data_IF_621098206428
#
_entry.id   IF_621098206428
#
_cell.length_a   1.000
_cell.length_b   1.000
_cell.length_c   1.000
_cell.angle_alpha   90.00
_cell.angle_beta   90.00
_cell.angle_gamma   90.00
#
_symmetry.space_group_name_H-M   'P 1'
#
loop_
_entity.id
_entity.type
_entity.pdbx_description
1 polymer ?
#
# COMPACT_ATOMS: atom_id res chain seq x y z
N UNK A 1 4.77 -26.79 -11.37
CA UNK A 1 4.36 -26.09 -11.61
C UNK A 1 5.45 -25.03 -12.35
N UNK A 2 4.83 -24.32 -13.57
CA UNK A 2 5.57 -23.66 -14.25
C UNK A 2 5.99 -22.29 -14.07
N UNK A 3 6.76 -21.24 -13.95
CA UNK A 3 7.77 -20.49 -12.92
C UNK A 3 7.93 -19.19 -14.60
N UNK A 4 8.13 -18.08 -14.39
CA UNK A 4 8.82 -17.46 -15.02
C UNK A 4 9.86 -16.97 -14.26
N UNK A 5 11.52 -17.05 -14.58
CA UNK A 5 13.04 -16.80 -13.80
C UNK A 5 13.22 -15.76 -14.79
N UNK A 6 14.36 -14.87 -14.51
CA UNK A 6 15.23 -13.89 -14.92
C UNK A 6 16.75 -14.40 -14.64
N UNK A 7 17.27 -14.44 -15.82
CA UNK A 7 18.49 -15.14 -16.13
C UNK A 7 19.76 -13.58 -15.50
N UNK A 8 20.36 -13.56 -14.55
CA UNK A 8 21.47 -12.97 -14.86
C UNK A 8 22.07 -12.71 -15.62
N UNK A 9 22.54 -13.61 -16.36
CA UNK A 9 23.77 -13.66 -17.34
C UNK A 9 23.33 -13.16 -18.65
N UNK A 10 22.16 -13.70 -19.06
CA UNK A 10 21.62 -12.84 -20.52
C UNK A 10 20.64 -12.24 -20.01
N UNK A 11 20.41 -11.90 -19.12
CA UNK A 11 19.22 -10.79 -18.98
C UNK A 11 18.11 -11.10 -19.74
N UNK A 12 17.61 -12.17 -19.61
CA UNK A 12 16.22 -12.77 -20.27
C UNK A 12 15.37 -13.46 -19.54
N UNK A 13 14.12 -13.51 -19.60
CA UNK A 13 12.96 -13.91 -18.83
C UNK A 13 12.72 -15.16 -19.52
N UNK A 14 12.66 -16.56 -19.15
CA UNK A 14 12.52 -17.68 -19.61
C UNK A 14 11.39 -18.93 -18.50
N UNK A 15 10.60 -19.48 -19.11
CA UNK A 15 9.33 -20.15 -18.24
C UNK A 15 10.47 -21.69 -17.85
N UNK A 16 10.15 -22.17 -16.82
CA UNK A 16 10.89 -23.48 -16.31
C UNK A 16 10.20 -23.72 -15.57
N UNK A 17 9.79 -25.40 -15.64
CA UNK A 17 9.35 -26.53 -14.58
C UNK A 17 9.86 -26.28 -13.07
N UNK A 18 9.41 -26.44 -12.11
CA UNK A 18 10.34 -26.93 -11.02
C UNK A 18 11.20 -28.30 -11.22
N UNK A 19 12.21 -28.26 -10.82
CA UNK A 19 13.14 -29.79 -11.12
C UNK A 19 12.69 -30.72 -10.15
N UNK A 20 12.61 -31.79 -10.53
CA UNK A 20 12.59 -33.02 -9.99
C UNK A 20 13.43 -33.57 -8.63
N UNK A 21 14.88 -33.15 -9.24
CA UNK A 21 15.96 -33.17 -8.22
C UNK A 21 16.63 -31.63 -8.34
N UNK A 22 16.90 -31.38 -6.98
CA UNK A 22 17.50 -30.25 -6.92
C UNK A 22 17.36 -28.55 -6.89
N UNK A 23 17.32 -27.92 -6.90
CA UNK A 23 17.08 -26.48 -7.19
C UNK A 23 17.69 -26.05 -8.01
N UNK A 24 18.17 -26.57 -8.95
CA UNK A 24 18.45 -25.32 -10.52
C UNK A 24 17.81 -25.80 -11.93
N UNK A 25 17.62 -24.67 -12.69
CA UNK A 25 17.65 -25.02 -14.15
C UNK A 25 17.90 -24.82 -14.78
N UNK A 26 18.55 -24.92 -16.32
CA UNK A 26 19.01 -24.95 -17.24
C UNK A 26 18.29 -23.04 -18.09
N UNK A 27 19.25 -21.86 -17.83
CA UNK A 27 18.25 -20.95 -18.50
C UNK A 27 18.28 -21.35 -20.04
N UNK A 28 16.92 -21.36 -20.33
CA UNK A 28 16.64 -21.95 -22.10
C UNK A 28 17.75 -21.37 -22.95
N UNK A 29 17.91 -19.94 -22.87
CA UNK A 29 19.18 -19.17 -24.23
C UNK A 29 20.19 -18.94 -23.98
N UNK A 30 20.97 -19.32 -22.80
CA UNK A 30 22.43 -19.25 -22.74
C UNK A 30 22.78 -20.08 -21.94
N UNK A 31 22.34 -21.15 -21.48
CA UNK A 31 22.67 -22.32 -20.62
C UNK A 31 22.82 -22.28 -19.35
N UNK A 32 22.93 -21.19 -18.34
CA UNK A 32 23.10 -20.58 -17.33
C UNK A 32 22.47 -21.31 -16.48
N UNK A 33 23.12 -22.22 -15.35
CA UNK A 33 22.13 -22.55 -13.98
C UNK A 33 21.55 -21.56 -13.22
N UNK A 34 20.39 -21.80 -13.15
CA UNK A 34 20.27 -20.26 -11.94
C UNK A 34 19.08 -21.33 -10.80
N UNK A 35 19.09 -20.57 -10.40
CA UNK A 35 18.13 -21.36 -8.76
C UNK A 35 16.61 -21.13 -9.00
N UNK A 36 16.11 -22.10 -8.85
CA UNK A 36 14.33 -22.11 -9.65
C UNK A 36 14.03 -21.71 -7.91
N UNK A 37 12.94 -20.38 -7.89
CA UNK A 37 12.36 -19.44 -7.43
C UNK A 37 11.21 -20.29 -6.45
N UNK A 38 11.35 -20.68 -4.75
CA UNK A 38 10.84 -21.06 -3.99
C UNK A 38 9.27 -21.68 -4.23
N UNK A 39 9.00 -19.66 -4.18
CA UNK A 39 7.83 -19.13 -5.10
C UNK A 39 7.37 -18.79 -5.94
N UNK A 40 6.15 -18.31 -6.51
CA UNK A 40 6.02 -17.24 -7.70
C UNK A 40 6.56 -15.47 -7.19
N UNK A 41 6.22 -15.82 -5.86
CA UNK A 41 6.90 -14.12 -5.15
C UNK A 41 8.36 -14.17 -4.63
N UNK A 42 9.33 -15.39 -4.53
CA UNK A 42 10.57 -15.42 -3.82
C UNK A 42 11.53 -14.51 -5.11
N UNK A 43 12.39 -14.22 -4.58
CA UNK A 43 13.19 -13.47 -5.45
C UNK A 43 14.30 -14.21 -6.45
N UNK A 44 14.01 -13.79 -7.89
CA UNK A 44 14.01 -13.96 -9.38
C UNK A 44 12.90 -14.62 -10.02
N UNK A 45 11.83 -14.64 -9.25
CA UNK A 45 10.49 -15.05 -10.10
C UNK A 45 10.15 -13.75 -10.55
N UNK A 46 9.32 -13.72 -11.70
CA UNK A 46 9.12 -13.02 -12.63
C UNK A 46 7.68 -12.80 -12.53
N UNK A 47 6.47 -11.69 -12.09
CA UNK A 47 5.38 -11.47 -12.35
C UNK A 47 4.92 -10.66 -13.51
N UNK A 48 4.63 -10.63 -14.38
CA UNK A 48 4.33 -9.46 -15.83
C UNK A 48 5.77 -8.86 -16.53
N UNK A 49 5.93 -7.85 -15.57
CA UNK A 49 7.04 -7.43 -16.37
C UNK A 49 8.45 -7.00 -14.96
N UNK A 50 7.77 -7.94 -13.48
CA UNK A 50 8.60 -7.14 -12.35
C UNK A 50 9.33 -8.62 -12.27
N UNK A 51 10.33 -8.12 -11.93
CA UNK A 51 11.43 -8.93 -11.38
C UNK A 51 11.27 -8.95 -10.05
N UNK A 52 11.16 -10.14 -8.87
CA UNK A 52 11.29 -10.30 -7.32
C UNK A 52 12.68 -9.78 -6.93
N UNK A 53 12.84 -8.80 -6.30
CA UNK A 53 14.18 -8.92 -5.42
C UNK A 53 13.89 -9.17 -3.78
N UNK A 54 13.08 -8.83 -3.38
CA UNK A 54 12.75 -9.10 -1.74
C UNK A 54 11.59 -8.56 -1.35
N UNK A 55 10.88 -8.73 -0.19
CA UNK A 55 9.66 -8.71 0.46
C UNK A 55 10.08 -7.65 1.38
N UNK A 56 9.19 -6.62 1.28
CA UNK A 56 9.25 -5.58 1.64
C UNK A 56 8.38 -5.54 3.05
N UNK A 57 7.36 -6.01 2.82
CA UNK A 57 6.34 -5.61 4.61
C UNK A 57 5.19 -6.68 3.80
N UNK A 58 4.80 -7.04 5.09
CA UNK A 58 3.25 -8.03 5.10
C UNK A 58 2.13 -7.39 5.53
N UNK A 59 1.31 -6.84 4.93
CA UNK A 59 -0.21 -6.72 5.79
C UNK A 59 -1.07 -7.03 6.08
N UNK A 60 -2.38 -6.95 5.90
CA UNK A 60 -3.54 -7.88 5.98
C UNK A 60 -3.74 -8.02 4.81
N UNK A 61 -4.16 -7.34 3.50
CA UNK A 61 -4.80 -7.48 2.01
C UNK A 61 -3.93 -8.14 1.41
N UNK A 62 -2.44 -7.97 1.53
CA UNK A 62 -1.44 -8.22 0.41
C UNK A 62 -0.27 -8.40 1.19
N UNK A 63 0.73 -8.66 0.39
CA UNK A 63 2.62 -8.26 0.45
C UNK A 63 2.72 -7.31 -0.70
N UNK A 64 4.07 -6.81 0.35
CA UNK A 64 4.57 -5.75 -0.82
C UNK A 64 6.40 -6.40 -0.46
N UNK A 65 6.66 -6.35 -1.84
CA UNK A 65 7.97 -6.71 -2.68
C UNK A 65 8.82 -5.27 -3.36
N UNK A 66 9.93 -5.37 -2.86
CA UNK A 66 11.05 -4.66 -3.82
C UNK A 66 10.84 -5.25 -5.23
N UNK A 67 10.52 -4.93 -6.51
CA UNK A 67 10.74 -5.51 -7.17
C UNK A 67 11.29 -4.71 -8.55
N UNK A 68 12.33 -4.73 -9.54
CA UNK A 68 12.27 -4.49 -10.47
C UNK A 68 11.51 -4.44 -11.90
N UNK A 69 11.11 -3.25 -12.51
CA UNK A 69 10.52 -3.10 -14.12
C UNK A 69 11.40 -3.75 -15.16
N UNK A 70 11.31 -4.64 -15.28
CA UNK A 70 12.36 -5.19 -16.18
C UNK A 70 12.55 -4.30 -17.67
N UNK A 71 11.45 -3.94 -18.16
CA UNK A 71 10.96 -3.16 -19.36
C UNK A 71 11.44 -1.58 -19.07
N UNK A 72 11.83 -0.89 -17.79
CA UNK A 72 12.03 0.47 -17.91
C UNK A 72 13.16 0.56 -17.33
N UNK A 73 14.06 -0.77 -16.11
CA UNK A 73 14.87 -1.20 -15.44
C UNK A 73 15.31 0.04 -14.63
N UNK A 74 14.00 -0.23 -13.88
CA UNK A 74 13.48 0.56 -12.30
C UNK A 74 13.18 0.16 -11.84
N UNK A 75 13.19 0.50 -10.31
CA UNK A 75 12.64 -0.04 -8.40
C UNK A 75 11.35 0.08 -8.67
N UNK A 76 10.13 -0.58 -8.28
CA UNK A 76 9.11 -0.39 -8.12
C UNK A 76 8.73 -1.39 -6.70
N UNK A 77 7.12 -0.81 -5.56
CA UNK A 77 7.27 -1.80 -4.89
C UNK A 77 6.32 -2.58 -5.56
N UNK A 78 5.62 -3.75 -5.44
CA UNK A 78 4.71 -4.68 -5.76
C UNK A 78 4.24 -5.03 -5.18
N UNK A 79 2.53 -4.68 -4.95
CA UNK A 79 1.85 -4.83 -3.49
C UNK A 79 1.36 -6.56 -4.72
N UNK A 80 1.23 -7.66 -4.01
CA UNK A 80 0.40 -8.76 -4.49
C UNK A 80 -0.44 -9.06 -3.63
N UNK A 81 -1.73 -9.57 -4.13
CA UNK A 81 -2.95 -9.88 -3.18
C UNK A 81 -2.89 -11.19 -2.73
N UNK A 82 -2.83 -11.54 -1.62
CA UNK A 82 -2.52 -12.83 -0.69
C UNK A 82 -3.53 -13.85 -1.08
N UNK A 83 -3.04 -14.99 -1.15
CA UNK A 83 -3.51 -16.12 -1.81
C UNK A 83 -4.85 -16.35 -1.19
N UNK A 84 -5.08 -16.61 0.07
CA UNK A 84 -6.19 -16.43 1.00
C UNK A 84 -7.63 -15.96 0.36
N UNK A 85 -7.27 -14.59 0.01
CA UNK A 85 -8.17 -13.59 -0.55
C UNK A 85 -8.66 -13.61 -2.48
N UNK A 86 -7.87 -14.74 -2.99
CA UNK A 86 -8.22 -14.77 -4.81
C UNK A 86 -9.41 -15.30 -4.72
N UNK A 87 -10.18 -16.18 -4.12
CA UNK A 87 -11.39 -16.77 -4.27
C UNK A 87 -12.48 -15.44 -3.35
N UNK A 88 -12.02 -15.01 -3.11
CA UNK A 88 -13.15 -13.80 -2.82
C UNK A 88 -13.18 -12.58 -3.62
N UNK A 89 -14.42 -12.47 -4.25
CA UNK A 89 -14.65 -11.27 -5.56
C UNK A 89 -14.63 -10.06 -5.27
N UNK A 90 -14.58 -9.93 -3.39
CA UNK A 90 -15.41 -8.37 -3.15
C UNK A 90 -13.51 -7.90 -2.87
N UNK A 91 -12.83 -8.80 -2.46
CA UNK A 91 -11.22 -8.33 -1.81
C UNK A 91 -10.53 -8.14 -3.43
N UNK A 92 -10.86 -9.30 -4.34
CA UNK A 92 -10.15 -8.69 -5.95
C UNK A 92 -10.81 -7.19 -6.35
N UNK A 93 -11.75 -7.41 -6.60
CA UNK A 93 -12.66 -5.61 -6.88
C UNK A 93 -12.11 -4.48 -6.04
N UNK A 94 -12.08 -4.96 -5.02
CA UNK A 94 -11.47 -3.53 -3.87
C UNK A 94 -9.86 -3.15 -4.27
N UNK A 95 -9.15 -4.51 -4.64
CA UNK A 95 -7.48 -4.61 -4.96
C UNK A 95 -7.41 -3.47 -6.22
N UNK A 96 -7.97 -3.80 -7.36
CA UNK A 96 -8.55 -3.39 -8.45
C UNK A 96 -9.16 -1.79 -8.44
N UNK A 97 -9.79 -1.82 -7.65
CA UNK A 97 -10.40 -0.17 -7.31
C UNK A 97 -9.64 0.53 -6.49
N UNK A 98 -8.63 0.40 -5.40
CA UNK A 98 -7.23 0.68 -5.15
C UNK A 98 -6.37 1.48 -6.21
N UNK A 99 -6.08 0.33 -7.00
CA UNK A 99 -5.10 0.98 -7.92
C UNK A 99 -5.52 1.75 -8.96
N UNK A 100 -7.07 1.60 -9.08
CA UNK A 100 -7.53 2.56 -10.51
C UNK A 100 -7.37 3.77 -9.67
N UNK A 101 -7.65 4.18 -8.60
CA UNK A 101 -7.85 4.84 -8.15
C UNK A 101 -6.67 5.67 -7.95
N UNK A 102 -5.62 5.18 -6.94
CA UNK A 102 -4.13 5.69 -7.53
C UNK A 102 -3.86 6.05 -9.05
N UNK A 103 -3.99 5.29 -9.60
CA UNK A 103 -3.63 5.79 -10.74
C UNK A 103 -4.23 7.16 -12.08
N UNK A 104 -4.97 7.61 -10.93
CA UNK A 104 -5.69 8.80 -11.23
C UNK A 104 -5.32 9.96 -11.04
N UNK A 105 -4.43 9.92 -9.72
CA UNK A 105 -4.24 10.86 -8.92
C UNK A 105 -2.87 10.84 -9.39
N UNK A 106 -1.91 12.24 -9.92
CA UNK A 106 -0.90 13.17 -10.30
C UNK A 106 -0.75 13.78 -9.07
N UNK A 107 0.06 13.58 -8.13
CA UNK A 107 0.93 14.91 -7.40
C UNK A 107 1.30 14.33 -6.49
N UNK A 108 2.67 15.03 -6.68
CA UNK A 108 4.22 14.84 -5.81
C UNK A 108 4.38 14.13 -4.43
N UNK A 109 3.29 14.50 -3.31
CA UNK A 109 3.20 13.56 -2.50
C UNK A 109 2.17 12.61 -2.40
N UNK A 110 1.78 12.00 -3.71
CA UNK A 110 0.93 10.93 -3.22
C UNK A 110 1.97 9.89 -3.92
N UNK A 111 2.17 8.80 -3.87
CA UNK A 111 3.05 7.17 -4.31
C UNK A 111 1.94 7.06 -5.44
N UNK A 112 3.07 6.87 -6.81
CA UNK A 112 2.29 7.37 -8.22
C UNK A 112 2.39 5.51 -8.73
N UNK A 113 1.03 5.68 -8.46
CA UNK A 113 0.45 4.21 -9.68
C UNK A 113 1.29 3.72 -11.01
N UNK A 114 2.00 2.50 -11.07
CA UNK A 114 2.62 2.15 -12.01
C UNK A 114 1.47 1.38 -13.20
N UNK A 115 1.18 0.01 -12.79
CA UNK A 115 0.68 -0.63 -13.84
C UNK A 115 -0.43 -1.70 -12.46
N UNK A 116 -1.24 -2.35 -12.98
CA UNK A 116 -2.30 -3.43 -12.04
C UNK A 116 -2.39 -4.47 -13.44
N UNK A 117 -2.35 -5.95 -12.47
CA UNK A 117 -2.88 -7.01 -13.69
C UNK A 117 -2.74 -8.71 -12.93
N UNK A 118 -3.31 -9.12 -14.00
CA UNK A 118 -3.06 -10.57 -12.92
C UNK A 118 -2.34 -11.35 -14.11
N UNK A 119 -1.33 -12.72 -13.32
CA UNK A 119 -0.32 -13.12 -13.83
C UNK A 119 -0.74 -15.07 -13.38
N UNK A 120 -1.20 -15.87 -14.06
CA UNK A 120 -1.52 -16.79 -13.26
C UNK A 120 -2.15 -17.02 -12.38
N UNK A 121 -3.17 -16.35 -11.78
CA UNK A 121 -3.94 -16.45 -10.82
C UNK A 121 -3.45 -15.34 -9.94
N UNK A 122 -2.59 -14.66 -10.31
CA UNK A 122 -1.61 -13.61 -9.29
C UNK A 122 -1.88 -12.10 -9.43
N UNK A 123 -2.96 -11.68 -8.51
CA UNK A 123 -3.50 -10.41 -8.58
C UNK A 123 -2.12 -9.39 -7.77
N UNK A 124 -1.31 -8.63 -8.89
CA UNK A 124 -0.49 -7.39 -8.76
C UNK A 124 -0.90 -6.13 -8.82
N UNK A 125 0.15 -5.27 -7.89
CA UNK A 125 -0.40 -3.63 -8.46
C UNK A 125 1.01 -3.04 -7.93
N UNK A 126 1.75 -2.30 -9.11
CA UNK A 126 2.34 -2.14 -9.00
C UNK A 126 2.91 -0.65 -8.89
N UNK A 127 3.76 0.13 -8.23
CA UNK A 127 3.66 1.81 -7.86
C UNK A 127 4.98 1.71 -7.29
N UNK A 128 5.42 3.13 -7.28
CA UNK A 128 6.52 3.87 -7.09
C UNK A 128 7.39 3.36 -5.75
N UNK A 129 8.46 2.75 -6.05
CA UNK A 129 8.88 2.45 -4.79
C UNK A 129 10.20 3.62 -4.15
N UNK A 130 9.38 3.61 -2.66
CA UNK A 130 9.77 4.92 -1.72
C UNK A 130 10.86 4.57 -1.07
N UNK A 131 12.30 5.56 -1.80
CA UNK A 131 13.55 4.94 -0.54
C UNK A 131 13.36 6.28 0.52
N UNK A 132 12.74 5.69 1.41
CA UNK A 132 12.48 6.18 2.87
C UNK A 132 12.35 5.25 3.82
N UNK A 133 11.56 5.50 4.80
CA UNK A 133 10.62 5.24 6.16
C UNK A 133 9.19 5.87 6.26
N UNK A 134 8.44 5.25 6.51
CA UNK A 134 7.17 5.10 6.92
C UNK A 134 7.05 6.41 8.61
N UNK A 135 6.17 7.54 8.73
CA UNK A 135 6.15 8.43 10.04
C UNK A 135 5.84 7.34 10.85
N UNK A 136 5.43 5.91 10.92
CA UNK A 136 5.29 5.63 12.08
C UNK A 136 6.67 4.72 12.36
N UNK A 137 7.62 4.31 11.82
CA UNK A 137 8.73 3.89 11.75
C UNK A 137 9.86 4.98 12.67
N UNK A 138 9.46 6.51 12.10
CA UNK A 138 10.28 7.08 12.55
C UNK A 138 9.62 7.75 13.84
N UNK A 139 8.72 7.94 13.99
CA UNK A 139 7.97 8.16 15.67
C UNK A 139 8.29 6.77 16.76
N UNK A 140 8.39 5.16 15.75
CA UNK A 140 9.05 4.66 17.00
C UNK A 140 10.42 4.73 17.39
N UNK A 141 11.31 5.81 16.89
CA UNK A 141 12.58 5.71 16.89
C UNK A 141 12.93 7.00 17.53
N UNK A 142 12.44 7.99 16.70
CA UNK A 142 12.25 9.43 17.33
C UNK A 142 11.20 10.04 18.52
N UNK A 143 10.14 9.66 18.82
CA UNK A 143 8.55 9.52 19.57
C UNK A 143 8.02 10.98 19.04
N UNK A 144 8.90 11.96 19.12
CA UNK A 144 7.99 12.87 18.59
C UNK A 144 8.87 13.38 17.15
N UNK A 145 7.90 14.36 16.40
CA UNK A 145 8.67 15.27 15.77
C UNK A 145 8.52 16.54 15.66
N UNK A 146 9.78 17.31 15.32
CA UNK A 146 10.13 18.20 15.67
C UNK A 146 8.60 19.36 14.51
N UNK A 147 8.19 20.63 15.60
CA UNK A 147 6.77 20.80 14.78
C UNK A 147 6.82 21.49 13.55
N UNK A 148 7.99 22.14 13.54
CA UNK A 148 7.78 22.62 12.05
C UNK A 148 7.81 21.31 11.13
N UNK A 149 8.65 20.34 11.34
CA UNK A 149 9.08 19.01 10.39
C UNK A 149 7.48 18.66 9.91
N UNK A 150 6.91 18.32 11.74
CA UNK A 150 5.24 17.74 11.54
C UNK A 150 4.57 18.80 10.40
N UNK A 151 4.45 19.93 10.86
CA UNK A 151 4.09 20.80 9.61
C UNK A 151 3.99 20.93 8.13
N UNK A 152 5.00 20.73 8.08
CA UNK A 152 5.36 20.49 6.40
C UNK A 152 5.24 19.32 5.97
N UNK A 153 5.00 18.18 6.69
CA UNK A 153 4.73 16.93 6.46
C UNK A 153 3.09 16.86 6.38
N UNK A 154 2.21 17.59 7.08
CA UNK A 154 1.09 17.46 7.16
C UNK A 154 0.31 18.60 6.14
N UNK A 155 1.42 19.80 5.88
CA UNK A 155 0.81 20.40 4.52
C UNK A 155 0.87 19.60 3.37
N UNK A 156 2.17 18.44 3.17
CA UNK A 156 2.20 18.32 2.26
C UNK A 156 1.17 17.24 1.67
N UNK A 157 1.34 16.46 2.93
CA UNK A 157 -0.47 15.68 2.79
C UNK A 157 -1.73 15.99 2.57
N UNK A 158 -2.01 17.17 3.07
CA UNK A 158 -2.93 17.93 3.11
C UNK A 158 -3.23 18.43 1.25
N UNK A 159 -2.04 18.79 0.88
CA UNK A 159 -2.07 18.96 -1.18
C UNK A 159 -2.40 17.92 -1.62
N UNK A 160 -1.92 16.71 -0.99
CA UNK A 160 -2.20 15.48 -2.05
C UNK A 160 -3.96 15.06 -1.71
N UNK A 161 -4.27 15.49 -0.32
CA UNK A 161 -5.76 14.82 -0.32
C UNK A 161 -6.46 16.25 -0.85
N UNK A 162 -6.36 17.40 -1.18
CA UNK A 162 -6.76 18.36 -1.99
C UNK A 162 -6.50 17.91 -3.28
N UNK A 163 -5.97 17.37 -3.51
CA UNK A 163 -5.47 16.90 -5.40
C UNK A 163 -6.68 16.15 -5.84
N UNK A 164 -6.61 14.98 -4.75
CA UNK A 164 -7.50 13.66 -4.71
C UNK A 164 -8.97 14.03 -4.51
N UNK A 165 -9.49 14.80 -3.84
CA UNK A 165 -10.93 15.48 -3.45
C UNK A 165 -10.98 16.14 -4.94
N UNK A 166 -10.52 17.43 -4.98
CA UNK A 166 -10.60 18.19 -6.10
C UNK A 166 -10.82 17.53 -7.95
N UNK A 167 -10.26 16.52 -7.89
CA UNK A 167 -9.86 16.13 -8.90
C UNK A 167 -11.08 14.77 -9.93
N UNK A 168 -10.96 14.12 -8.28
CA UNK A 168 -11.49 12.82 -8.49
C UNK A 168 -13.07 12.28 -7.39
N UNK A 169 -13.40 13.71 -6.81
CA UNK A 169 -13.53 13.48 -5.44
C UNK A 169 -13.89 12.24 -4.34
N UNK A 170 -12.40 12.21 -4.36
CA UNK A 170 -11.54 10.83 -3.73
C UNK A 170 -11.65 11.04 -2.15
N UNK A 171 -12.11 9.80 -1.61
CA UNK A 171 -11.58 10.03 0.10
C UNK A 171 -11.11 9.00 0.37
N UNK A 172 -9.62 9.58 1.51
CA UNK A 172 -8.75 8.35 1.59
C UNK A 172 -9.13 7.61 2.59
N UNK A 173 -9.98 7.97 3.69
CA UNK A 173 -10.60 7.21 4.84
C UNK A 173 -9.42 6.37 5.74
N UNK A 174 -8.00 6.58 5.76
CA UNK A 174 -7.29 5.69 6.28
C UNK A 174 -5.70 6.44 6.34
N UNK A 175 -5.87 7.94 6.86
CA UNK A 175 -4.85 8.46 7.27
C UNK A 175 -4.19 8.21 8.62
N UNK A 176 -3.06 8.22 8.13
CA UNK A 176 -2.45 7.68 9.54
C UNK A 176 -0.87 7.29 9.05
N UNK A 177 -0.33 7.39 10.36
CA UNK A 177 1.70 7.51 10.04
C UNK A 177 1.82 6.30 9.18
N UNK A 178 1.37 5.19 9.52
CA UNK A 178 1.55 4.00 8.47
C UNK A 178 1.88 3.93 6.90
N UNK A 179 0.57 5.26 6.51
CA UNK A 179 0.56 5.57 5.30
C UNK A 179 1.18 6.57 4.66
N UNK A 180 1.98 6.99 5.68
CA UNK A 180 2.90 8.66 5.12
C UNK A 180 4.33 8.03 5.04
N UNK A 181 4.60 7.92 3.92
CA UNK A 181 5.94 8.25 3.74
C UNK A 181 7.70 9.30 3.97
N UNK A 182 8.30 9.34 4.27
CA UNK A 182 9.18 10.24 3.77
C UNK A 182 10.29 9.50 2.78
N UNK A 183 10.33 10.08 1.68
CA UNK A 183 11.44 10.04 0.92
C UNK A 183 12.97 10.54 1.51
N UNK A 184 13.90 10.28 0.86
CA UNK A 184 15.17 10.30 0.63
C UNK A 184 15.90 11.64 0.87
N UNK A 185 14.73 12.76 0.22
CA UNK A 185 14.93 14.12 0.55
C UNK A 185 14.26 14.93 1.51
N UNK A 186 13.15 14.15 2.17
CA UNK A 186 12.18 14.41 3.10
C UNK A 186 11.02 15.09 2.84
N UNK A 187 10.67 14.95 2.01
CA UNK A 187 9.33 15.10 1.09
C UNK A 187 8.13 14.09 1.46
N UNK A 188 7.09 14.29 2.31
CA UNK A 188 6.17 13.55 2.44
C UNK A 188 5.28 12.81 1.38
N UNK A 189 5.00 10.88 1.38
CA UNK A 189 4.10 10.17 0.06
C UNK A 189 3.38 9.95 0.87
N UNK A 190 2.23 10.49 0.20
CA UNK A 190 0.84 9.33 0.79
C UNK A 190 0.43 8.28 -0.06
N UNK A 191 0.17 7.14 0.68
CA UNK A 191 0.74 6.08 0.04
C UNK A 191 -0.89 5.16 0.40
N UNK A 192 -1.52 3.86 -0.02
CA UNK A 192 -2.50 2.88 0.02
C UNK A 192 -3.57 3.23 0.30
N UNK A 193 -3.76 3.66 -1.07
CA UNK A 193 -5.40 4.06 -1.20
C UNK A 193 -6.38 3.25 -1.09
N UNK A 194 -6.45 1.99 -0.24
CA UNK A 194 -6.70 0.72 -0.53
C UNK A 194 -8.52 1.08 0.47
N UNK A 195 -8.64 1.97 1.10
CA UNK A 195 -10.07 2.20 1.82
C UNK A 195 -10.75 3.64 0.80
N UNK A 196 -10.29 3.96 0.00
CA UNK A 196 -10.65 5.49 -0.70
C UNK A 196 -11.59 4.98 -1.96
N UNK A 197 -12.47 5.73 -1.41
CA UNK A 197 -13.90 5.98 -2.10
C UNK A 197 -14.05 7.22 -2.53
N UNK A 198 -15.52 7.35 -3.72
CA UNK A 198 -15.50 8.33 -4.59
C UNK A 198 -16.78 8.58 -3.72
N UNK A 199 -16.92 10.01 -3.56
CA UNK A 199 -17.92 10.60 -2.59
C UNK A 199 -19.26 10.86 -3.33
N UNK A 200 -20.51 9.72 -2.30
CA UNK A 200 -21.35 9.85 -3.19
C UNK A 200 -22.15 8.39 -3.89
N UNK A 201 -21.21 7.57 -3.85
CA UNK A 201 -21.18 6.28 -4.51
C UNK A 201 -21.95 5.38 -3.12
N UNK A 202 -22.98 5.19 -3.00
CA UNK A 202 -23.55 4.47 -1.70
C UNK A 202 -22.95 2.68 -1.56
N UNK A 203 -22.10 2.47 -1.07
CA UNK A 203 -22.14 1.22 -0.57
C UNK A 203 -22.69 1.11 0.07
N UNK A 204 -23.77 0.46 0.47
CA UNK A 204 -24.93 0.00 1.42
C UNK A 204 -24.27 -1.21 2.28
N UNK A 205 -23.34 -2.15 1.60
CA UNK A 205 -22.44 -3.30 1.84
C UNK A 205 -21.21 -3.10 3.21
N UNK A 206 -20.69 -1.77 3.06
CA UNK A 206 -19.95 -1.89 4.07
C UNK A 206 -19.93 -1.78 5.80
N UNK A 207 -21.25 -1.60 6.43
CA UNK A 207 -21.65 -1.17 7.85
C UNK A 207 -22.11 -2.91 8.03
N UNK A 208 -22.36 -3.76 7.57
CA UNK A 208 -22.83 -4.88 8.02
C UNK A 208 -21.50 -6.03 8.85
N UNK A 209 -21.06 -5.81 9.96
CA UNK A 209 -19.56 -6.39 10.21
C UNK A 209 -19.46 -5.64 11.58
N UNK A 210 -19.39 -6.35 12.70
CA UNK A 210 -18.73 -6.13 14.09
C UNK A 210 -17.71 -5.46 14.17
N UNK A 211 -16.71 -5.44 13.26
CA UNK A 211 -15.49 -4.91 13.16
C UNK A 211 -15.09 -3.73 12.11
N UNK A 212 -14.53 -3.39 13.67
CA UNK A 212 -14.13 -2.19 13.20
C UNK A 212 -13.53 -1.56 12.40
N UNK A 213 -13.50 -1.38 11.09
CA UNK A 213 -12.38 -1.40 9.94
C UNK A 213 -11.65 -0.15 9.84
N UNK A 214 -10.81 -0.37 10.28
CA UNK A 214 -9.68 0.90 10.50
C UNK A 214 -8.73 0.83 11.26
N UNK A 215 -7.84 1.82 12.04
CA UNK A 215 -7.07 1.61 13.06
C UNK A 215 -7.94 2.49 14.15
N UNK A 216 -8.56 2.26 14.63
CA UNK A 216 -9.58 3.15 15.76
C UNK A 216 -8.80 4.47 16.39
N UNK A 217 -7.49 4.62 16.41
CA UNK A 217 -6.97 5.88 16.79
C UNK A 217 -6.98 7.35 15.93
N UNK A 218 -7.12 7.03 14.73
CA UNK A 218 -7.52 8.05 13.80
C UNK A 218 -8.95 8.21 12.64
N UNK A 219 -9.64 7.27 13.26
CA UNK A 219 -10.76 6.82 12.36
C UNK A 219 -11.93 8.40 12.64
N UNK A 220 -12.35 8.92 11.77
CA UNK A 220 -13.27 10.06 11.93
C UNK A 220 -14.53 9.63 12.75
N UNK A 221 -15.38 10.56 12.92
CA UNK A 221 -16.88 10.51 14.02
C UNK A 221 -17.84 10.11 12.59
N UNK A 222 -17.93 10.09 12.00
CA UNK A 222 -18.43 9.91 10.29
C UNK A 222 -18.14 8.75 9.97
N UNK A 223 -17.15 7.87 10.26
CA UNK A 223 -16.95 6.71 9.82
C UNK A 223 -17.36 5.70 10.87
N UNK A 224 -17.18 6.27 12.24
CA UNK A 224 -18.16 5.42 13.22
C UNK A 224 -19.38 5.23 13.27
N UNK A 225 -20.25 6.26 12.73
CA UNK A 225 -21.55 6.40 12.76
C UNK A 225 -22.41 6.16 11.69
N UNK A 226 -21.58 5.98 10.48
CA UNK A 226 -22.46 5.26 9.04
C UNK A 226 -22.91 6.75 8.58
N UNK A 227 -22.51 7.86 8.91
CA UNK A 227 -22.33 9.29 7.96
C UNK A 227 -21.57 8.98 6.01
N UNK A 228 -22.09 8.79 5.78
CA UNK A 228 -21.40 9.90 4.35
C UNK A 228 -20.32 10.27 4.66
N UNK A 229 -19.28 9.75 4.39
CA UNK A 229 -17.78 10.45 4.75
C UNK A 229 -17.29 11.41 3.43
N UNK A 230 -16.93 12.84 3.17
CA UNK A 230 -16.47 13.51 2.93
C UNK A 230 -14.75 13.85 2.63
N UNK A 231 -14.28 14.84 2.79
CA UNK A 231 -12.98 15.53 2.97
C UNK A 231 -12.90 15.53 3.90
N UNK A 232 -13.67 15.79 4.58
CA UNK A 232 -13.32 16.62 6.45
C UNK A 232 -12.97 15.51 6.89
N UNK A 233 -13.84 13.98 6.83
CA UNK A 233 -13.61 12.79 7.26
C UNK A 233 -11.73 12.22 7.04
N UNK A 234 -11.08 13.02 6.12
CA UNK A 234 -9.71 12.93 6.02
C UNK A 234 -8.80 14.04 6.69
N UNK A 235 -9.84 15.04 6.29
CA UNK A 235 -8.85 16.30 7.68
C UNK A 235 -8.80 16.00 9.21
N UNK A 236 -9.86 15.53 9.64
CA UNK A 236 -10.30 14.78 11.04
C UNK A 236 -9.11 13.95 11.47
N UNK A 237 -8.86 12.85 10.54
CA UNK A 237 -7.53 11.61 10.52
C UNK A 237 -6.52 12.14 10.79
N UNK A 238 -6.12 12.93 9.94
CA UNK A 238 -4.75 13.92 9.22
C UNK A 238 -4.82 14.83 10.69
N UNK A 239 -5.36 15.28 11.11
CA UNK A 239 -5.88 16.28 12.62
C UNK A 239 -4.75 15.39 13.64
N UNK A 240 -5.45 14.42 13.65
CA UNK A 240 -4.84 12.87 15.23
C UNK A 240 -3.68 12.20 14.67
N UNK A 241 -3.43 12.41 13.55
CA UNK A 241 -2.03 12.59 12.93
C UNK A 241 -0.97 13.23 12.94
N UNK A 242 -1.48 14.66 13.16
CA UNK A 242 -0.32 15.97 13.61
C UNK A 242 -0.28 15.84 15.00
N UNK A 243 -1.43 15.47 15.52
CA UNK A 243 -1.17 15.56 16.72
C UNK A 243 -0.16 14.51 17.46
N UNK A 244 -0.43 13.06 17.26
CA UNK A 244 0.55 12.08 17.40
C UNK A 244 1.65 12.42 16.85
N UNK A 245 1.97 13.30 15.90
CA UNK A 245 3.86 13.85 15.63
C UNK A 245 4.04 14.46 16.73
N UNK A 246 3.39 15.39 17.00
CA UNK A 246 3.79 16.75 18.09
C UNK A 246 4.09 16.07 19.20
N UNK A 247 3.29 15.28 19.93
CA UNK A 247 2.70 14.68 21.26
C UNK A 247 3.28 13.35 21.49
N UNK A 248 3.79 12.61 20.82
CA UNK A 248 4.03 11.34 20.53
C UNK A 248 2.64 10.45 21.70
N UNK A 249 1.85 10.90 21.55
CA UNK A 249 0.79 10.13 21.89
C UNK A 249 -0.47 10.37 21.47
N UNK A 250 -1.40 9.26 21.23
CA UNK A 250 -2.84 9.51 20.73
C UNK A 250 -3.66 10.41 21.36
N UNK A 251 -4.55 11.11 20.27
CA UNK A 251 -5.51 11.82 20.84
C UNK A 251 -6.47 11.05 22.44
N UNK A 252 -6.69 9.35 21.65
CA UNK A 252 -7.57 8.72 22.39
C UNK A 252 -6.72 7.43 22.81
N UNK A 253 -7.03 7.46 24.25
CA UNK A 253 -6.51 5.87 24.21
C UNK A 253 -7.66 5.39 25.62
N UNK A 254 -7.53 4.23 25.20
CA UNK A 254 -8.50 3.25 26.08
C UNK A 254 -8.62 1.63 25.82
N UNK A 255 -8.78 0.92 26.59
CA UNK A 255 -8.61 -0.35 27.19
C UNK A 255 -8.97 -0.96 25.60
N UNK A 256 -10.18 -0.54 24.85
CA UNK A 256 -10.57 -1.62 23.57
C UNK A 256 -10.67 -0.20 22.67
N UNK A 257 -10.54 -1.31 21.57
CA UNK A 257 -11.37 -0.49 20.05
C UNK A 257 -12.32 0.50 20.45
N UNK A 258 -13.53 -0.37 20.89
CA UNK A 258 -14.99 0.54 21.40
C UNK A 258 -14.76 1.46 22.05
N UNK A 259 -14.18 1.07 22.67
CA UNK A 259 -14.45 2.80 23.90
C UNK A 259 -13.34 4.02 23.82
N UNK A 260 -12.27 3.73 22.28
CA UNK A 260 -11.80 4.45 21.72
C UNK A 260 -12.48 5.26 20.65
N UNK A 261 -13.06 4.31 20.01
CA UNK A 261 -14.32 4.97 19.13
C UNK A 261 -14.96 5.78 19.31
N UNK A 262 -15.99 5.30 20.77
CA UNK A 262 -16.65 6.43 21.07
C UNK A 262 -16.30 7.58 21.73
N UNK A 263 -14.66 7.27 22.51
CA UNK A 263 -14.58 9.18 22.45
C UNK A 263 -14.03 9.98 21.06
N UNK A 264 -14.10 9.11 20.02
CA UNK A 264 -14.20 9.72 18.76
C UNK A 264 -15.44 10.85 18.11
N UNK A 265 -16.55 10.00 19.16
CA UNK A 265 -18.04 10.20 18.36
C UNK A 265 -18.20 11.13 19.77
N UNK A 266 -17.66 11.46 21.03
CA UNK A 266 -18.23 12.47 21.90
C UNK A 266 -18.45 13.95 21.86
#
# INVERSE_FOLDING_TARGET
MVMKIYCEKCKKVFEAEKPEEGNQVSCTFCKEKVDFPESPTSPGAVIGDFLIEKEISKGGMGEVYLARQLSLDRPVALKVLQAKFLNDKEYVESFFREARAAGRISHPNVVQAYAVGEENGIFYFAMEYIRGKTMKEILKQEKTIEFRKAAKIIREVASALECAWRDEKLVHQDIKPDNIMLDANGFAKLADLGLARVAGINDKEACEGDEVLGTPQYISPEQLTGIPTDVRSDIYSLGATFYQFVTGRFPYVADSAEEIAKMHVA
#
